data_IF_076922978681
#
_entry.id   IF_076922978681
#
_cell.length_a   1.000
_cell.length_b   1.000
_cell.length_c   1.000
_cell.angle_alpha   90.00
_cell.angle_beta   90.00
_cell.angle_gamma   90.00
#
_symmetry.space_group_name_H-M   'P 1'
#
loop_
_entity.id
_entity.type
_entity.pdbx_description
1 polymer ?
#
# COMPACT_ATOMS: atom_id res chain seq x y z
N UNK A 1 -0.89 10.36 7.94
CA UNK A 1 -0.87 9.70 6.44
C UNK A 1 0.14 10.35 5.74
N UNK A 2 0.61 9.55 4.74
CA UNK A 2 1.99 9.51 4.14
C UNK A 2 2.05 10.84 2.89
N UNK A 3 0.89 10.61 2.21
CA UNK A 3 0.16 12.28 1.21
C UNK A 3 0.36 13.71 1.53
N UNK A 4 -0.29 13.71 3.16
CA UNK A 4 -0.07 14.99 3.37
C UNK A 4 1.27 15.24 4.36
N UNK A 5 2.04 14.50 4.69
CA UNK A 5 3.10 14.35 5.51
C UNK A 5 4.66 14.67 3.88
N UNK A 6 4.14 14.36 2.89
CA UNK A 6 4.83 14.16 1.68
C UNK A 6 5.53 15.74 1.15
N UNK A 7 3.85 16.19 1.03
CA UNK A 7 2.99 17.17 0.56
C UNK A 7 3.35 19.03 1.44
N UNK A 8 3.54 18.65 2.70
CA UNK A 8 4.02 19.45 3.73
C UNK A 8 5.45 20.05 4.33
N UNK A 9 6.23 18.66 4.54
CA UNK A 9 7.13 18.45 5.37
C UNK A 9 8.30 18.32 4.41
N UNK A 10 8.14 18.31 3.25
CA UNK A 10 9.57 17.63 2.10
C UNK A 10 9.48 18.99 1.12
N UNK A 11 11.19 20.03 1.18
CA UNK A 11 11.03 20.79 0.26
C UNK A 11 11.27 20.27 -1.55
N UNK A 12 10.80 21.25 -2.34
CA UNK A 12 10.55 20.98 -4.02
C UNK A 12 9.46 19.63 -4.18
N UNK A 13 8.47 19.33 -3.10
CA UNK A 13 7.46 18.48 -3.51
C UNK A 13 6.95 19.61 -4.76
N UNK A 14 6.37 18.12 -5.68
CA UNK A 14 5.71 18.67 -6.95
C UNK A 14 6.85 19.33 -8.22
N UNK A 15 8.24 19.25 -7.62
CA UNK A 15 9.18 19.04 -9.07
C UNK A 15 9.99 17.63 -9.10
N UNK A 16 10.61 18.22 -10.19
CA UNK A 16 11.71 16.98 -11.05
C UNK A 16 12.73 16.97 -9.70
N UNK A 17 13.32 18.13 -8.67
CA UNK A 17 14.39 17.75 -7.71
C UNK A 17 13.81 16.92 -6.26
N UNK A 18 12.27 16.61 -6.49
CA UNK A 18 11.92 16.26 -5.28
C UNK A 18 12.55 14.77 -5.11
N UNK A 19 13.44 14.54 -3.82
CA UNK A 19 13.69 13.09 -3.17
C UNK A 19 12.83 12.76 -2.20
N UNK A 20 12.36 11.29 -1.89
CA UNK A 20 11.42 10.72 -0.84
C UNK A 20 12.51 10.36 0.55
N UNK A 21 12.46 11.30 1.13
CA UNK A 21 12.63 10.92 2.44
C UNK A 21 11.77 9.42 3.51
N UNK A 22 12.46 9.34 4.33
CA UNK A 22 12.04 8.24 4.82
C UNK A 22 10.50 8.01 5.49
N UNK A 23 9.43 6.94 5.41
CA UNK A 23 7.90 7.56 5.12
C UNK A 23 7.64 7.74 6.78
N UNK A 24 6.43 8.16 7.26
CA UNK A 24 6.11 8.78 7.90
C UNK A 24 5.80 7.01 9.32
N UNK A 25 6.38 7.36 10.98
CA UNK A 25 6.12 5.99 11.41
C UNK A 25 4.82 6.08 11.16
N UNK A 26 4.69 4.83 11.94
CA UNK A 26 2.95 3.92 11.58
C UNK A 26 2.45 4.76 13.15
N UNK A 27 1.38 5.23 13.34
CA UNK A 27 0.57 5.37 14.47
C UNK A 27 0.15 4.65 15.54
N UNK A 28 0.15 3.45 15.49
CA UNK A 28 0.07 1.68 15.76
C UNK A 28 0.96 1.07 15.89
N UNK A 29 0.67 -0.13 16.85
CA UNK A 29 1.75 -1.23 17.84
C UNK A 29 0.62 -2.38 17.03
N UNK A 30 1.70 -3.13 16.16
CA UNK A 30 1.05 -4.60 16.25
C UNK A 30 0.83 -5.67 17.25
N UNK A 31 0.10 -6.36 17.58
CA UNK A 31 -0.13 -7.65 18.26
C UNK A 31 0.40 -8.79 17.37
N UNK A 32 0.30 -9.95 18.33
CA UNK A 32 1.04 -11.58 17.63
C UNK A 32 0.35 -11.80 16.74
N UNK A 33 -0.77 -11.64 17.06
CA UNK A 33 -2.73 -12.13 16.64
C UNK A 33 -3.10 -11.40 15.59
N UNK A 34 -2.44 -10.04 15.15
CA UNK A 34 -3.22 -9.51 14.29
C UNK A 34 -2.76 -10.01 12.98
N UNK A 35 -4.12 -10.38 11.75
CA UNK A 35 -4.05 -10.50 10.93
C UNK A 35 -4.22 -9.45 10.04
N UNK A 36 -4.15 -9.32 8.43
CA UNK A 36 -3.91 -8.40 7.28
C UNK A 36 -5.30 -7.09 7.58
N UNK A 37 -6.38 -7.84 7.87
CA UNK A 37 -7.64 -7.23 8.46
C UNK A 37 -7.11 -5.83 9.64
N UNK A 38 -6.22 -6.29 10.83
CA UNK A 38 -6.31 -5.27 11.46
C UNK A 38 -5.27 -4.72 11.23
N UNK A 39 -4.33 -5.10 10.65
CA UNK A 39 -3.31 -3.69 10.17
C UNK A 39 -4.21 -2.64 8.89
N UNK A 40 -5.39 -3.48 8.24
CA UNK A 40 -6.09 -2.73 7.72
C UNK A 40 -7.20 -1.32 8.55
N UNK A 41 -7.48 -1.84 9.59
CA UNK A 41 -8.39 -1.38 10.42
C UNK A 41 -7.62 -0.50 11.35
N UNK A 42 -6.51 -0.29 11.58
CA UNK A 42 -5.59 0.40 12.48
C UNK A 42 -4.86 1.58 11.66
N UNK A 43 -4.89 1.14 10.10
CA UNK A 43 -4.03 2.18 9.26
C UNK A 43 -5.09 2.92 8.60
N UNK A 44 -6.09 2.33 8.09
CA UNK A 44 -7.60 3.35 6.98
C UNK A 44 -8.06 4.43 8.35
N UNK A 45 -8.69 5.24 7.58
CA UNK A 45 -9.00 6.23 8.41
C UNK A 45 -10.71 6.15 8.54
N UNK A 46 -11.33 5.57 7.84
CA UNK A 46 -12.45 4.89 8.16
C UNK A 46 -12.99 3.58 7.08
N UNK A 47 -12.38 2.49 7.92
CA UNK A 47 -12.51 0.72 7.55
C UNK A 47 -13.75 0.31 6.82
N UNK A 48 -13.57 0.16 5.71
CA UNK A 48 -14.95 -0.72 5.60
C UNK A 48 -14.44 -2.46 4.78
N UNK A 49 -14.89 -2.84 6.11
CA UNK A 49 -14.18 -4.61 5.88
C UNK A 49 -14.88 -5.40 4.76
N UNK A 50 -16.18 -4.78 4.26
CA UNK A 50 -16.34 -5.37 2.91
C UNK A 50 -15.21 -5.61 2.24
N UNK A 51 -14.86 -4.06 1.96
CA UNK A 51 -13.58 -3.48 0.71
C UNK A 51 -12.80 -4.34 1.27
N UNK A 52 -12.32 -4.69 2.34
CA UNK A 52 -10.59 -5.36 2.64
C UNK A 52 -11.21 -6.62 2.23
N UNK A 53 -12.14 -7.57 2.72
CA UNK A 53 -12.35 -8.91 2.11
C UNK A 53 -12.25 -9.07 0.64
N UNK A 54 -12.91 -8.08 -0.17
CA UNK A 54 -12.92 -8.81 -1.61
C UNK A 54 -11.62 -8.17 -2.00
N UNK A 55 -10.62 -7.50 -1.81
CA UNK A 55 -9.64 -7.57 -1.72
C UNK A 55 -8.13 -8.30 -1.58
N UNK A 56 -8.63 -8.92 -0.49
CA UNK A 56 -7.93 -10.24 0.08
C UNK A 56 -8.41 -11.45 -0.75
N UNK A 57 -10.00 -11.39 -0.66
CA UNK A 57 -10.26 -12.72 -1.81
C UNK A 57 -9.61 -12.69 -3.01
N UNK A 58 -9.51 -11.83 -3.18
CA UNK A 58 -8.71 -11.85 -4.91
C UNK A 58 -7.13 -12.32 -4.62
N UNK A 59 -6.54 -12.19 -3.88
CA UNK A 59 -4.90 -12.86 -3.44
C UNK A 59 -4.67 -13.26 -2.50
N UNK A 60 -5.72 -13.71 -1.78
CA UNK A 60 -5.02 -14.77 -0.78
C UNK A 60 -4.50 -16.01 -1.40
N UNK A 61 -5.05 -16.29 -2.24
CA UNK A 61 -4.71 -17.85 -2.97
C UNK A 61 -3.50 -17.41 -4.08
N UNK A 62 -2.93 -16.61 -4.11
CA UNK A 62 -1.70 -16.12 -4.86
C UNK A 62 -0.85 -16.35 -3.89
N UNK A 63 -0.08 -17.30 -3.88
CA UNK A 63 1.30 -17.67 -3.43
C UNK A 63 2.55 -17.66 -4.28
N UNK A 64 2.63 -17.59 -5.59
CA UNK A 64 3.68 -17.94 -6.23
C UNK A 64 3.53 -16.17 -6.85
N UNK A 65 5.52 -15.80 -6.83
CA UNK A 65 5.74 -14.96 -7.92
C UNK A 65 4.86 -14.19 -8.72
N UNK A 66 4.34 -15.16 -9.81
CA UNK A 66 3.47 -14.33 -10.85
C UNK A 66 2.37 -15.13 -11.17
N UNK A 67 1.01 -14.97 -11.13
CA UNK A 67 -0.04 -15.08 -11.57
C UNK A 67 -0.21 -14.35 -12.48
N UNK A 68 -0.09 -15.38 -13.83
CA UNK A 68 -0.48 -14.40 -15.58
C UNK A 68 -2.32 -14.42 -15.37
N UNK A 69 -2.32 -12.84 -15.05
CA UNK A 69 -3.59 -11.93 -14.98
C UNK A 69 -3.97 -11.20 -13.91
N UNK A 70 -2.96 -11.46 -13.02
CA UNK A 70 -2.94 -10.34 -11.27
C UNK A 70 -2.61 -8.74 -11.67
N UNK A 71 -3.88 -8.25 -11.65
CA UNK A 71 -4.11 -6.70 -11.29
C UNK A 71 -2.90 -6.31 -10.45
N UNK A 72 -1.94 -6.82 -9.97
CA UNK A 72 -0.81 -6.45 -9.44
C UNK A 72 0.83 -6.00 -10.33
N UNK A 73 1.61 -5.14 -9.63
CA UNK A 73 2.92 -4.53 -10.98
C UNK A 73 3.90 -4.95 -9.87
N UNK A 74 5.01 -4.84 -10.67
CA UNK A 74 6.27 -5.01 -10.15
C UNK A 74 6.80 -3.88 -9.36
N UNK A 75 8.58 -3.86 -8.68
CA UNK A 75 8.54 -2.94 -7.85
C UNK A 75 8.79 -1.65 -8.61
N UNK A 76 9.14 -1.49 -9.57
CA UNK A 76 9.79 -0.57 -10.68
C UNK A 76 8.37 -0.21 -11.12
N UNK A 77 7.62 -0.62 -11.44
CA UNK A 77 6.49 -0.01 -12.00
C UNK A 77 5.84 0.82 -10.76
N UNK A 78 5.50 -0.04 -9.26
CA UNK A 78 4.65 0.38 -8.19
C UNK A 78 5.41 1.81 -7.63
N UNK A 79 6.75 1.91 -8.10
CA UNK A 79 7.52 2.95 -7.70
C UNK A 79 7.33 4.22 -8.84
N UNK A 80 6.92 3.94 -10.10
CA UNK A 80 6.86 4.68 -10.77
C UNK A 80 5.08 5.53 -10.46
N UNK A 81 4.66 4.96 -10.32
CA UNK A 81 3.33 5.66 -9.96
C UNK A 81 3.04 5.95 -8.74
N UNK A 82 3.94 5.27 -7.41
CA UNK A 82 4.20 6.35 -6.27
C UNK A 82 5.03 8.18 -6.19
N UNK A 83 5.92 7.84 -6.98
CA UNK A 83 6.50 8.87 -7.46
C UNK A 83 5.69 10.29 -8.17
N UNK A 84 4.58 9.53 -9.06
CA UNK A 84 3.35 10.54 -9.94
C UNK A 84 2.87 10.61 -8.85
N UNK A 85 1.94 9.88 -7.77
CA UNK A 85 1.24 10.26 -6.67
C UNK A 85 1.64 11.20 -5.73
N UNK A 86 2.76 10.91 -5.06
CA UNK A 86 2.96 11.28 -3.57
C UNK A 86 4.18 12.15 -3.83
N UNK A 87 5.27 12.55 -5.08
CA UNK A 87 6.05 13.16 -5.44
C UNK A 87 5.15 14.62 -5.75
N UNK A 88 3.77 14.41 -6.37
CA UNK A 88 3.48 15.81 -6.73
C UNK A 88 3.56 15.95 -8.23
N UNK A 89 4.14 14.86 -8.49
CA UNK A 89 4.91 15.11 -10.32
C UNK A 89 3.32 14.56 -10.88
N UNK A 90 2.93 14.01 -10.79
CA UNK A 90 1.47 13.79 -11.30
C UNK A 90 -0.32 14.68 -10.62
N UNK A 91 -0.75 14.48 -11.19
CA UNK A 91 -2.18 15.01 -11.07
C UNK A 91 -3.36 13.58 -10.15
N UNK A 92 -3.06 13.61 -9.25
CA UNK A 92 -3.84 12.57 -8.68
C UNK A 92 -4.86 12.50 -8.90
N UNK A 93 -5.74 13.42 -9.34
CA UNK A 93 -7.19 13.28 -9.71
C UNK A 93 -7.20 13.10 -11.38
N UNK A 94 -6.05 12.96 -12.03
CA UNK A 94 -5.97 12.38 -13.39
C UNK A 94 -5.36 10.48 -13.33
N UNK A 95 -5.40 10.24 -12.03
CA UNK A 95 -4.84 8.98 -12.06
C UNK A 95 -5.86 7.88 -12.19
N UNK A 96 -5.66 6.72 -12.65
CA UNK A 96 -6.54 5.74 -12.52
C UNK A 96 -6.45 5.28 -11.54
N UNK A 97 -7.70 4.41 -10.71
CA UNK A 97 -7.90 3.63 -9.50
C UNK A 97 -6.92 2.57 -9.78
N UNK A 98 -6.78 1.90 -10.61
CA UNK A 98 -5.40 0.69 -10.48
C UNK A 98 -3.76 1.66 -9.98
N UNK A 99 -3.52 2.67 -10.65
CA UNK A 99 -2.43 3.52 -10.55
C UNK A 99 -2.39 3.96 -8.99
N UNK A 100 -3.26 4.50 -8.75
CA UNK A 100 -3.32 4.66 -7.18
C UNK A 100 -3.59 3.33 -6.44
N UNK A 101 -3.69 2.42 -6.84
CA UNK A 101 -3.65 0.88 -5.91
C UNK A 101 -1.65 0.56 -6.26
N UNK A 102 -1.92 0.79 -7.27
CA UNK A 102 -0.31 0.68 -7.09
C UNK A 102 0.54 1.30 -6.35
N UNK A 103 0.41 2.72 -6.31
CA UNK A 103 1.10 3.87 -5.96
C UNK A 103 1.14 3.80 -4.15
N UNK A 104 -0.20 3.52 -3.64
CA UNK A 104 -0.46 3.07 -2.01
C UNK A 104 0.32 1.63 -1.60
N UNK A 105 0.78 0.73 -2.60
CA UNK A 105 1.08 -0.46 -2.16
C UNK A 105 2.51 -0.17 -2.19
N UNK A 106 2.87 0.53 -3.21
CA UNK A 106 4.60 1.11 -2.68
C UNK A 106 5.12 1.60 -1.73
N UNK A 107 3.79 2.66 -1.19
CA UNK A 107 4.15 3.33 -0.16
C UNK A 107 4.03 2.61 1.39
N UNK A 108 3.05 1.81 1.19
CA UNK A 108 2.97 0.60 2.52
C UNK A 108 3.83 -0.06 2.42
N UNK A 109 4.53 -0.86 1.42
CA UNK A 109 5.78 -1.39 1.37
C UNK A 109 7.01 -0.73 1.59
N UNK A 110 7.69 0.55 1.34
CA UNK A 110 8.24 1.47 2.11
C UNK A 110 8.31 1.50 3.34
N UNK A 111 6.95 1.52 3.72
CA UNK A 111 6.22 1.89 5.41
C UNK A 111 7.01 0.24 6.18
N UNK A 112 6.54 -0.62 5.62
CA UNK A 112 7.09 -1.82 6.14
C UNK A 112 8.72 -2.13 6.36
N UNK A 113 9.63 -1.80 5.05
CA UNK A 113 10.91 -2.20 5.07
C UNK A 113 11.24 -1.01 6.17
N UNK A 114 11.02 -0.01 6.31
CA UNK A 114 11.91 1.57 6.89
C UNK A 114 11.22 1.17 8.55
N UNK A 115 10.30 0.20 8.64
CA UNK A 115 9.57 0.12 9.76
C UNK A 115 9.55 -1.31 10.87
N UNK A 116 10.44 -1.99 10.34
CA UNK A 116 10.67 -3.71 10.50
C UNK A 116 10.38 -3.94 11.62
N UNK A 117 10.90 -3.17 12.38
CA UNK A 117 10.90 -3.48 13.87
C UNK A 117 9.73 -3.45 15.14
N UNK A 118 9.04 -2.04 14.25
CA UNK A 118 7.38 -1.89 14.88
C UNK A 118 6.37 -2.85 13.74
N UNK A 119 6.59 -3.39 12.75
CA UNK A 119 5.47 -4.04 12.36
C UNK A 119 5.46 -4.93 11.67
N UNK A 120 6.54 -5.72 11.80
CA UNK A 120 7.44 -7.27 11.25
C UNK A 120 7.41 -7.82 12.71
N UNK A 121 8.63 -7.49 13.71
CA UNK A 121 8.72 -8.03 14.34
C UNK A 121 7.48 -8.48 15.72
N UNK A 122 6.37 -8.00 16.07
CA UNK A 122 5.02 -9.02 16.25
C UNK A 122 4.84 -9.74 16.48
N UNK A 123 4.61 -10.21 14.62
CA UNK A 123 4.42 -11.37 14.19
C UNK A 123 5.07 -12.62 14.20
N UNK A 124 6.33 -12.25 14.62
CA UNK A 124 7.00 -13.55 15.10
C UNK A 124 7.71 -14.83 14.01
N UNK A 125 7.82 -14.21 12.74
CA UNK A 125 8.29 -15.08 11.78
C UNK A 125 7.19 -15.57 10.64
N UNK A 126 5.49 -15.42 10.83
CA UNK A 126 4.85 -16.25 10.47
C UNK A 126 4.93 -15.54 8.92
N UNK A 127 5.22 -16.07 7.83
CA UNK A 127 5.28 -15.39 6.76
C UNK A 127 3.91 -14.51 6.08
N UNK A 128 2.57 -15.48 5.81
CA UNK A 128 1.65 -15.59 5.70
C UNK A 128 1.10 -14.26 6.15
N UNK A 129 1.04 -14.06 7.85
CA UNK A 129 0.73 -12.93 8.30
C UNK A 129 1.21 -11.90 8.52
N UNK A 130 2.68 -11.99 7.66
CA UNK A 130 3.28 -10.61 7.17
C UNK A 130 2.74 -10.56 6.07
N UNK A 131 2.61 -11.41 5.13
CA UNK A 131 1.70 -10.84 3.75
C UNK A 131 0.49 -10.40 3.96
N UNK A 132 -0.19 -11.00 4.69
CA UNK A 132 -1.77 -9.94 5.06
C UNK A 132 -1.53 -9.05 5.41
N UNK A 133 -0.29 -8.44 6.76
CA UNK A 133 -0.13 -7.58 7.15
C UNK A 133 -0.21 -5.94 5.92
N UNK A 134 1.17 -6.26 5.34
CA UNK A 134 1.79 -5.66 4.05
C UNK A 134 0.38 -5.27 3.39
N UNK A 135 -0.86 -6.13 2.97
CA UNK A 135 -1.86 -6.17 1.89
C UNK A 135 -2.86 -5.53 2.42
N UNK A 136 -3.17 -5.35 4.27
CA UNK A 136 -4.06 -4.88 4.94
C UNK A 136 -3.56 -2.99 4.77
N UNK A 137 -2.18 -2.57 5.25
CA UNK A 137 -1.59 -1.82 5.06
C UNK A 137 -1.95 -1.06 3.38
N UNK A 138 -1.46 -1.74 2.57
CA UNK A 138 -1.83 -0.87 1.12
C UNK A 138 -3.24 -0.99 0.68
N UNK A 139 -4.10 -1.80 1.21
CA UNK A 139 -5.08 -1.17 1.01
C UNK A 139 -5.59 0.12 1.84
N UNK A 140 -5.30 -0.30 3.26
CA UNK A 140 -5.57 1.13 4.03
C UNK A 140 -5.00 2.02 3.16
N UNK A 141 -3.66 2.15 2.53
CA UNK A 141 -3.15 3.40 1.79
C UNK A 141 -3.77 3.80 0.63
N UNK A 142 -4.37 2.61 -0.27
CA UNK A 142 -5.60 3.11 -1.16
C UNK A 142 -6.43 3.90 -0.84
N UNK A 143 -7.41 3.41 0.36
CA UNK A 143 -8.33 4.21 0.33
C UNK A 143 -7.95 5.85 1.15
N UNK A 144 -6.73 6.12 2.06
CA UNK A 144 -5.89 7.40 2.18
C UNK A 144 -5.99 7.99 0.83
N UNK A 145 -5.51 7.56 -0.32
CA UNK A 145 -5.36 8.38 -0.92
C UNK A 145 -6.41 8.57 -1.93
N UNK A 146 -7.60 8.22 -2.10
CA UNK A 146 -8.91 8.12 -2.79
C UNK A 146 -9.20 9.28 -1.99
N UNK A 147 -9.18 9.54 -0.40
CA UNK A 147 -9.89 10.41 0.12
C UNK A 147 -9.36 11.81 -0.35
N UNK A 148 -8.24 12.06 -0.83
CA UNK A 148 -8.58 13.84 -2.10
C UNK A 148 -8.82 13.75 -3.17
N UNK A 149 -9.76 12.70 -3.80
CA UNK A 149 -9.83 12.46 -4.96
C UNK A 149 -11.83 12.87 -4.79
N UNK A 150 -12.23 13.83 -5.18
CA UNK A 150 -13.60 13.64 -5.59
C UNK A 150 -14.65 12.79 -5.79
N UNK A 151 -14.24 11.51 -6.76
CA UNK A 151 -14.60 10.64 -7.11
C UNK A 151 -14.58 9.46 -5.79
N UNK A 152 -13.99 9.98 -4.87
CA UNK A 152 -13.60 8.85 -3.74
C UNK A 152 -14.95 8.11 -3.31
N UNK A 153 -16.03 8.28 -3.53
CA UNK A 153 -17.23 7.77 -2.53
C UNK A 153 -17.59 6.86 -3.95
N UNK A 154 -17.22 6.64 -5.40
CA UNK A 154 -17.81 5.70 -6.17
C UNK A 154 -17.05 4.63 -5.87
N UNK A 155 -18.30 3.21 -5.36
CA UNK A 155 -17.50 1.73 -5.08
C UNK A 155 -16.56 0.91 -5.84
N UNK A 156 -16.90 1.64 -7.21
CA UNK A 156 -16.41 0.85 -8.22
C UNK A 156 -14.63 1.17 -8.71
N UNK A 157 -14.31 2.62 -8.07
CA UNK A 157 -12.88 3.44 -7.97
C UNK A 157 -12.35 2.34 -7.08
N UNK A 158 -13.08 2.76 -5.61
CA UNK A 158 -12.49 1.92 -4.86
C UNK A 158 -12.38 0.70 -4.57
N UNK A 159 -13.06 -0.74 -5.12
CA UNK A 159 -12.74 -1.83 -4.79
C UNK A 159 -11.25 -2.26 -6.10
N UNK A 160 -11.34 -0.95 -7.31
CA UNK A 160 -10.14 -1.61 -8.23
C UNK A 160 -9.13 -0.54 -7.93
N UNK A 161 -8.85 0.25 -7.33
CA UNK A 161 -7.69 0.91 -6.21
C UNK A 161 -7.33 -0.32 -5.36
N UNK A 162 -8.12 -0.73 -4.57
CA UNK A 162 -8.02 -1.82 -3.52
C UNK A 162 -7.73 -3.33 -3.90
N UNK A 163 -8.13 -3.70 -4.91
CA UNK A 163 -7.54 -4.76 -5.44
C UNK A 163 -6.11 -4.54 -6.09
N UNK A 164 -6.12 -3.48 -6.95
CA UNK A 164 -4.82 -3.26 -7.73
C UNK A 164 -3.80 -3.26 -6.35
N UNK A 165 -3.62 -2.71 -4.94
CA UNK A 165 -3.38 -2.05 -3.95
C UNK A 165 -2.67 -3.83 -3.40
N UNK A 166 -3.79 -4.32 -2.84
CA UNK A 166 -3.46 -5.88 -2.70
C UNK A 166 -2.39 -7.06 -3.58
N UNK A 167 -2.81 -6.49 -4.85
CA UNK A 167 -2.25 -7.22 -5.62
C UNK A 167 -0.51 -7.28 -5.47
N UNK A 168 -0.42 -5.98 -5.43
CA UNK A 168 0.76 -5.25 -5.81
C UNK A 168 1.25 -5.38 -4.70
N UNK A 169 0.63 -5.53 -3.49
CA UNK A 169 1.38 -5.61 -2.28
C UNK A 169 2.68 -6.75 -1.73
N UNK A 170 1.01 -7.99 -2.43
CA UNK A 170 1.14 -9.11 -2.50
C UNK A 170 2.67 -9.99 -3.33
N UNK A 171 3.24 -9.33 -4.75
CA UNK A 171 4.03 -9.39 -5.27
C UNK A 171 4.96 -8.66 -4.89
N UNK A 172 5.38 -7.84 -4.37
CA UNK A 172 6.04 -7.07 -3.29
C UNK A 172 6.62 -7.51 -2.11
N UNK A 173 6.02 -8.24 -1.61
CA UNK A 173 6.20 -9.17 -0.99
C UNK A 173 6.99 -10.11 -1.13
N UNK A 174 7.22 -11.08 -1.72
CA UNK A 174 7.72 -11.58 -1.93
C UNK A 174 9.41 -11.06 -3.26
N UNK A 175 9.39 -10.12 -3.37
CA UNK A 175 10.96 -9.53 -4.33
C UNK A 175 11.13 -9.42 -2.89
N UNK A 176 10.82 -8.76 -1.55
CA UNK A 176 11.99 -8.85 -0.44
C UNK A 176 12.46 -9.74 0.07
N UNK A 177 11.78 -10.89 -0.27
CA UNK A 177 12.09 -12.60 0.26
C UNK A 177 13.41 -12.83 -0.78
N UNK A 178 13.45 -12.55 -1.98
CA UNK A 178 13.92 -13.09 -2.49
C UNK A 178 15.30 -12.14 -2.59
N UNK A 179 15.43 -11.26 -1.89
CA UNK A 179 17.00 -10.52 -1.79
C UNK A 179 18.00 -10.89 -0.09
N UNK A 180 17.21 -11.81 0.43
CA UNK A 180 16.96 -12.29 2.03
C UNK A 180 17.59 -14.06 1.78
N UNK A 181 18.12 -14.47 0.68
CA UNK A 181 18.76 -15.54 0.29
C UNK A 181 20.61 -15.67 0.17
#
# INVERSE_FOLDING_TARGET
MAYPYYQQYNPNWGTNRFQFGAPPAPSFHPQPSWGGIDFYRAHAPSPDLSLYDHAWNRVRDIRDYRPSGSFGVGIHEARHWHQRAYGGLGHLAQMLPNQIGHAAAYEAYRSWIHHRSTLYEPLSGDVERQREGLIGLAVAEATKLLQYLPQSMDPYTRRTAAEAAAATASQLFFWVGSFQG
#
